data_IF_524882465306
#
_entry.id   IF_524882465306
#
_cell.length_a   1.000
_cell.length_b   1.000
_cell.length_c   1.000
_cell.angle_alpha   90.00
_cell.angle_beta   90.00
_cell.angle_gamma   90.00
#
_symmetry.space_group_name_H-M   'P 1'
#
loop_
_entity.id
_entity.type
_entity.pdbx_description
1 polymer ?
#
# COMPACT_ATOMS: atom_id res chain seq x y z
N UNK A 1 12.43 7.71 13.77
CA UNK A 1 11.70 6.14 14.86
C UNK A 1 11.67 5.04 14.01
N UNK A 2 12.30 4.01 13.78
CA UNK A 2 11.65 3.03 13.20
C UNK A 2 11.10 2.13 13.83
N UNK A 3 10.21 1.49 13.82
CA UNK A 3 8.78 0.53 14.64
C UNK A 3 9.82 -0.98 14.62
N UNK A 4 9.62 -1.84 15.64
CA UNK A 4 10.29 -3.27 15.47
C UNK A 4 9.31 -3.62 14.27
N UNK A 5 10.24 -5.22 13.55
CA UNK A 5 9.52 -5.67 12.76
C UNK A 5 8.09 -6.94 12.98
N UNK A 6 7.91 -6.93 14.47
CA UNK A 6 6.89 -7.47 14.92
C UNK A 6 5.79 -6.54 15.55
N UNK A 7 6.11 -5.05 15.63
CA UNK A 7 4.62 -4.63 15.74
C UNK A 7 4.35 -4.07 14.59
N UNK A 8 5.43 -4.04 13.44
CA UNK A 8 4.74 -3.90 11.79
C UNK A 8 3.69 -5.12 11.56
N UNK A 9 4.43 -6.21 11.89
CA UNK A 9 3.83 -7.72 11.23
C UNK A 9 2.17 -7.38 12.06
N UNK A 10 2.31 -7.35 13.36
CA UNK A 10 1.05 -7.20 14.17
C UNK A 10 -0.27 -5.81 13.64
N UNK A 11 0.33 -5.15 13.11
CA UNK A 11 -0.31 -3.80 12.38
C UNK A 11 -1.03 -4.65 11.19
N UNK A 12 -0.17 -5.29 10.66
CA UNK A 12 -0.63 -5.60 9.35
C UNK A 12 -1.64 -6.86 9.38
N UNK A 13 -1.47 -8.06 10.01
CA UNK A 13 -2.23 -8.59 10.79
C UNK A 13 -3.92 -8.06 11.43
N UNK A 14 -3.42 -7.16 12.12
CA UNK A 14 -4.84 -6.65 12.44
C UNK A 14 -5.74 -6.06 11.36
N UNK A 15 -4.71 -5.39 10.50
CA UNK A 15 -5.63 -4.48 8.90
C UNK A 15 -6.11 -5.92 8.58
N UNK A 16 -5.07 -6.65 8.30
CA UNK A 16 -6.23 -7.90 7.32
C UNK A 16 -7.25 -8.15 8.10
N UNK A 17 -7.26 -8.66 9.56
CA UNK A 17 -8.45 -9.09 10.26
C UNK A 17 -9.73 -7.82 9.79
N UNK A 18 -9.36 -6.51 9.74
CA UNK A 18 -10.04 -5.57 10.16
C UNK A 18 -10.89 -5.51 8.22
N UNK A 19 -9.88 -5.83 7.84
CA UNK A 19 -10.49 -5.84 5.95
C UNK A 19 -11.00 -6.76 5.73
N UNK A 20 -11.17 -8.31 6.28
CA UNK A 20 -11.87 -9.23 6.20
C UNK A 20 -13.17 -9.21 6.89
N UNK A 21 -13.62 -8.37 7.86
CA UNK A 21 -14.98 -8.18 8.05
C UNK A 21 -15.88 -7.15 7.29
N UNK A 22 -15.19 -6.50 6.31
CA UNK A 22 -16.08 -5.32 5.15
C UNK A 22 -17.10 -6.37 4.71
N UNK A 23 -18.05 -5.97 4.11
CA UNK A 23 -18.63 -6.77 3.22
C UNK A 23 -18.78 -6.32 2.06
N UNK A 24 -18.60 -6.89 0.97
CA UNK A 24 -17.55 -7.62 -0.63
C UNK A 24 -18.82 -6.49 -1.07
N UNK A 25 -19.56 -6.05 -0.88
CA UNK A 25 -20.88 -5.08 -1.46
C UNK A 25 -20.25 -3.66 -1.05
N UNK A 26 -19.84 -3.76 -0.33
CA UNK A 26 -19.62 -2.19 0.79
C UNK A 26 -18.19 -1.35 -0.52
N UNK A 27 -18.03 0.19 -0.33
CA UNK A 27 -17.45 0.18 -0.82
C UNK A 27 -16.02 0.67 0.39
N UNK A 28 -14.77 0.42 0.58
CA UNK A 28 -13.70 0.16 1.24
C UNK A 28 -12.75 1.36 1.03
N UNK A 29 -12.30 2.43 1.78
CA UNK A 29 -11.45 3.77 1.01
C UNK A 29 -10.10 3.41 2.30
N UNK A 30 -8.89 2.99 2.72
CA UNK A 30 -8.34 2.82 3.41
C UNK A 30 -6.89 3.98 3.06
N UNK A 31 -7.17 5.01 4.37
CA UNK A 31 -6.35 6.44 4.12
C UNK A 31 -5.62 6.21 4.99
N UNK A 32 -4.22 6.88 5.23
CA UNK A 32 -2.86 7.07 5.70
C UNK A 32 -1.36 6.74 5.50
N UNK A 33 -1.02 7.12 6.36
CA UNK A 33 0.82 7.19 5.46
C UNK A 33 1.12 5.59 6.18
N UNK A 34 1.20 5.19 4.91
CA UNK A 34 1.82 3.30 5.36
C UNK A 34 3.40 3.36 5.07
N UNK A 35 4.32 4.04 5.42
CA UNK A 35 5.66 4.70 5.39
C UNK A 35 6.17 3.38 4.16
N UNK A 36 4.99 3.48 2.85
CA UNK A 36 5.78 2.49 2.01
C UNK A 36 5.94 3.22 0.41
N UNK A 37 7.17 2.46 0.40
CA UNK A 37 7.57 3.17 -1.04
C UNK A 37 7.23 1.48 -2.37
N UNK A 38 6.54 1.96 -3.22
CA UNK A 38 6.02 0.42 -3.65
C UNK A 38 6.98 0.44 -4.68
N UNK A 39 7.14 1.37 -5.22
CA UNK A 39 8.21 1.11 -6.82
C UNK A 39 7.21 1.37 -7.90
N UNK A 40 7.55 1.03 -8.78
CA UNK A 40 7.12 0.98 -10.36
C UNK A 40 6.97 -0.13 -10.81
N UNK A 41 6.70 -1.63 -10.33
CA UNK A 41 6.49 -3.06 -11.14
C UNK A 41 5.21 -3.14 -10.81
N UNK A 42 4.29 -2.73 -11.90
CA UNK A 42 2.84 -2.37 -12.22
C UNK A 42 2.56 -3.71 -12.81
N UNK A 43 3.69 -4.58 -13.64
CA UNK A 43 3.59 -5.10 -14.34
C UNK A 43 3.12 -6.51 -13.65
N UNK A 44 4.28 -6.72 -12.55
CA UNK A 44 3.73 -7.76 -11.18
C UNK A 44 2.69 -7.50 -10.31
N UNK A 45 2.38 -6.21 -9.91
CA UNK A 45 1.07 -6.00 -9.30
C UNK A 45 0.16 -5.54 -9.88
N UNK A 46 -0.66 -6.21 -10.75
CA UNK A 46 -1.51 -5.81 -12.00
C UNK A 46 -2.85 -5.81 -11.22
N UNK A 47 -3.54 -4.47 -11.29
CA UNK A 47 -4.84 -4.61 -10.34
C UNK A 47 -5.01 -3.69 -9.09
N UNK A 48 -3.32 -3.99 -8.24
CA UNK A 48 -3.06 -2.96 -6.82
C UNK A 48 -2.44 -2.10 -7.11
N UNK A 49 -1.28 -1.96 -8.05
CA UNK A 49 -0.53 -0.95 -8.48
C UNK A 49 -0.88 0.04 -9.91
N UNK A 50 -0.65 0.98 -9.68
CA UNK A 50 -1.22 1.53 -10.96
C UNK A 50 0.53 2.08 -11.76
N UNK A 51 0.58 2.69 -12.78
CA UNK A 51 1.63 2.54 -13.59
C UNK A 51 2.50 4.14 -13.10
N UNK A 52 2.29 4.81 -11.95
CA UNK A 52 2.97 5.69 -11.82
C UNK A 52 3.46 5.78 -10.07
N UNK A 53 3.70 4.58 -9.88
CA UNK A 53 4.81 4.34 -9.08
C UNK A 53 6.02 4.68 -8.63
N UNK A 54 6.90 4.71 -8.03
CA UNK A 54 7.94 5.76 -7.44
C UNK A 54 8.64 5.12 -6.57
N UNK A 55 10.15 5.16 -7.01
CA UNK A 55 11.04 4.48 -6.11
C UNK A 55 11.49 3.15 -6.06
N UNK A 56 11.82 2.17 -4.86
CA UNK A 56 12.15 1.40 -5.32
C UNK A 56 11.40 0.91 -3.92
N UNK A 57 10.57 -0.85 -4.40
CA UNK A 57 9.80 -1.65 -3.30
C UNK A 57 10.58 -1.98 -2.07
N UNK A 58 10.31 -1.35 -0.68
CA UNK A 58 10.68 -1.40 1.00
C UNK A 58 10.33 -2.42 1.39
N UNK A 59 10.40 -3.14 2.79
CA UNK A 59 9.96 -4.29 3.21
C UNK A 59 8.53 -3.76 3.42
N UNK A 60 8.04 -2.48 4.15
CA UNK A 60 6.93 -1.91 4.23
C UNK A 60 5.70 -2.18 3.25
N UNK A 61 6.37 -2.19 1.70
CA UNK A 61 5.60 -1.60 0.54
C UNK A 61 5.07 -3.36 0.52
N UNK A 62 6.07 -4.56 0.50
CA UNK A 62 5.96 -5.76 0.31
C UNK A 62 4.67 -6.19 1.06
N UNK A 63 4.80 -5.66 2.49
CA UNK A 63 3.46 -6.44 3.51
C UNK A 63 2.05 -5.28 2.69
N UNK A 64 2.36 -4.16 2.50
CA UNK A 64 1.00 -3.42 2.00
C UNK A 64 0.68 -3.91 0.82
N UNK A 65 1.40 -4.36 -0.47
CA UNK A 65 1.17 -4.77 -1.53
C UNK A 65 0.31 -6.03 -1.51
N UNK A 66 1.10 -6.96 -0.86
CA UNK A 66 0.67 -8.51 -0.14
C UNK A 66 -1.15 -8.47 0.28
N UNK A 67 -1.15 -7.45 1.00
CA UNK A 67 -2.76 -7.15 2.14
C UNK A 67 -3.63 -6.77 1.38
N UNK A 68 -3.27 -5.74 0.15
CA UNK A 68 -4.02 -5.42 -1.08
C UNK A 68 -4.13 -6.05 -1.88
N UNK A 69 -3.42 -6.91 -2.63
CA UNK A 69 -3.68 -7.52 -3.62
C UNK A 69 -4.90 -8.86 -2.68
N UNK A 70 -4.54 -9.73 -1.73
CA UNK A 70 -5.60 -10.25 -0.94
C UNK A 70 -6.98 -9.69 -1.36
N UNK A 71 -6.79 -8.27 -0.74
CA UNK A 71 -8.51 -8.05 -0.31
C UNK A 71 -8.79 -7.03 -1.54
N UNK A 72 -8.26 -7.10 -2.66
CA UNK A 72 -8.61 -6.41 -4.48
C UNK A 72 -8.73 -4.92 -4.10
N UNK A 73 -7.23 -4.24 -3.19
CA UNK A 73 -7.87 -3.35 -2.84
C UNK A 73 -6.41 -2.29 -4.21
N UNK A 74 -7.15 -1.26 -4.43
CA UNK A 74 -5.91 -0.27 -5.48
C UNK A 74 -5.47 0.70 -4.60
N UNK A 75 -3.80 0.87 -4.78
CA UNK A 75 -2.93 1.92 -3.91
C UNK A 75 -3.02 3.01 -4.98
N UNK A 76 -4.10 4.02 -4.74
CA UNK A 76 -4.84 4.84 -5.50
C UNK A 76 -3.56 6.00 -5.51
N UNK A 77 -2.88 6.46 -4.90
CA UNK A 77 -1.26 7.39 -5.03
C UNK A 77 -0.48 6.96 -6.22
N UNK A 78 -0.70 5.59 -6.98
CA UNK A 78 0.26 5.05 -7.94
C UNK A 78 -0.70 5.26 -8.94
N UNK A 79 -1.97 5.65 -9.28
CA UNK A 79 -2.65 5.46 -10.39
C UNK A 79 -2.87 7.43 -11.19
N UNK A 80 -2.37 7.61 -10.39
CA UNK A 80 -2.45 9.27 -10.51
C UNK A 80 -1.05 9.99 -10.68
N UNK A 81 -0.91 10.44 -11.67
CA UNK A 81 0.70 11.02 -12.13
C UNK A 81 0.76 12.18 -11.07
N UNK A 82 1.32 12.38 -9.61
CA UNK A 82 1.52 13.04 -9.06
C UNK A 82 2.60 14.40 -9.69
N UNK A 83 2.29 15.70 -8.83
CA UNK A 83 3.49 16.71 -9.26
C UNK A 83 4.76 16.14 -8.67
N UNK A 84 5.83 16.93 -9.74
CA UNK A 84 7.28 16.62 -8.95
C UNK A 84 7.26 17.11 -7.69
N UNK A 85 7.50 16.51 -6.88
CA UNK A 85 7.87 16.71 -5.65
C UNK A 85 9.30 17.53 -5.75
N UNK A 86 9.64 18.72 -5.94
CA UNK A 86 10.91 19.10 -5.58
C UNK A 86 10.86 18.58 -4.00
N UNK A 87 12.07 17.95 -3.48
CA UNK A 87 12.82 17.99 -2.37
C UNK A 87 13.09 19.44 -1.94
N UNK A 88 12.20 19.87 -0.58
CA UNK A 88 12.54 21.46 -0.24
C UNK A 88 13.88 21.19 0.35
N UNK A 89 14.81 21.82 -0.05
CA UNK A 89 16.37 21.71 0.90
C UNK A 89 16.64 22.18 1.97
#
# INVERSE_FOLDING_TARGET
MTSSDAAKDKFYEDLHALLATVPKGDKLIVLGDFNARVGTDHAAWQGVLGPHGFGSCNYNSLLLLRTSAEHRLLLTNTFFRLPTREKGT
#
